data_IF_152645447033
#
_entry.id   IF_152645447033
#
_cell.length_a   1.000
_cell.length_b   1.000
_cell.length_c   1.000
_cell.angle_alpha   90.00
_cell.angle_beta   90.00
_cell.angle_gamma   90.00
#
_symmetry.space_group_name_H-M   'P 1'
#
loop_
_entity.id
_entity.type
_entity.pdbx_description
1 polymer ?
#
# COMPACT_ATOMS: atom_id res chain seq x y z
N UNK A 1 0.10 8.09 35.79
CA UNK A 1 0.59 9.48 35.57
C UNK A 1 0.30 10.23 34.38
N UNK A 2 -0.11 11.11 34.06
CA UNK A 2 -0.19 11.78 32.53
C UNK A 2 1.27 12.61 32.91
N UNK A 3 2.03 12.17 31.67
CA UNK A 3 3.57 12.97 31.63
C UNK A 3 2.89 14.41 30.96
N UNK A 4 3.35 15.32 31.56
CA UNK A 4 3.29 16.39 31.21
C UNK A 4 4.01 17.07 29.65
N UNK A 5 3.50 17.12 29.02
CA UNK A 5 3.77 17.14 27.95
C UNK A 5 4.21 18.59 27.75
N UNK A 6 5.52 18.87 27.36
CA UNK A 6 5.98 20.64 27.55
C UNK A 6 5.28 21.05 26.58
N UNK A 7 4.89 21.74 27.50
CA UNK A 7 3.52 23.43 27.04
C UNK A 7 4.02 23.43 25.29
N UNK A 8 3.28 23.51 24.62
CA UNK A 8 3.86 24.51 23.76
C UNK A 8 4.35 25.90 23.69
N UNK A 9 5.21 26.48 23.43
CA UNK A 9 5.56 27.67 23.11
C UNK A 9 5.54 28.08 21.81
N UNK A 10 4.76 29.58 21.77
CA UNK A 10 4.93 30.60 19.91
C UNK A 10 6.89 30.85 20.10
N UNK A 11 7.43 30.73 20.68
CA UNK A 11 8.56 30.58 20.16
C UNK A 11 9.41 29.39 19.87
N UNK A 12 9.31 28.35 20.16
CA UNK A 12 9.41 26.95 19.75
C UNK A 12 8.66 26.81 18.34
N UNK A 13 7.64 26.84 18.51
CA UNK A 13 6.57 26.78 17.00
C UNK A 13 7.19 27.36 15.82
N UNK A 14 7.97 28.62 16.27
CA UNK A 14 8.41 30.00 14.85
C UNK A 14 10.02 28.90 14.85
N UNK A 15 10.48 28.64 15.72
CA UNK A 15 12.04 28.15 15.87
C UNK A 15 11.91 26.85 14.97
N UNK A 16 10.64 25.70 14.74
CA UNK A 16 10.57 25.13 13.42
C UNK A 16 10.35 25.29 12.26
N UNK A 17 10.67 26.34 11.86
CA UNK A 17 10.10 27.36 10.64
C UNK A 17 8.78 27.84 10.86
N UNK A 18 8.02 27.85 11.19
CA UNK A 18 6.12 28.47 11.01
C UNK A 18 6.15 30.09 11.64
N UNK A 19 5.71 30.62 10.16
CA UNK A 19 5.17 31.79 10.21
C UNK A 19 4.63 32.09 11.55
N UNK A 20 4.87 33.78 12.24
CA UNK A 20 4.11 34.11 14.07
C UNK A 20 2.56 33.61 14.03
N UNK A 21 2.15 34.03 12.47
CA UNK A 21 0.66 33.93 12.46
C UNK A 21 0.30 32.40 12.49
N UNK A 22 1.34 32.18 11.86
CA UNK A 22 0.70 30.24 11.98
C UNK A 22 0.69 29.32 13.44
N UNK A 23 1.86 30.24 14.35
CA UNK A 23 2.34 29.67 15.40
C UNK A 23 0.53 30.18 16.56
N UNK A 24 0.80 31.70 16.24
CA UNK A 24 -0.27 32.16 16.95
C UNK A 24 -1.69 31.52 16.70
N UNK A 25 -2.05 30.77 15.86
CA UNK A 25 -3.22 30.38 15.36
C UNK A 25 -3.23 28.36 15.69
N UNK A 26 -1.92 28.04 15.93
CA UNK A 26 -1.49 26.81 16.60
C UNK A 26 -1.91 26.84 18.13
N UNK A 27 -1.49 28.15 18.70
CA UNK A 27 -1.47 28.22 20.07
C UNK A 27 -3.42 28.92 20.67
N UNK A 28 -4.16 28.96 19.59
CA UNK A 28 -5.06 29.65 19.80
C UNK A 28 -6.16 28.03 19.85
N UNK A 29 -5.94 27.42 18.84
CA UNK A 29 -6.32 25.82 18.11
C UNK A 29 -5.73 25.04 19.86
N UNK A 30 -5.08 25.46 19.85
CA UNK A 30 -4.29 24.34 21.29
C UNK A 30 -5.54 24.99 23.01
N UNK A 31 -5.81 26.61 22.68
CA UNK A 31 -6.33 27.42 24.26
C UNK A 31 -7.75 26.54 24.16
N UNK A 32 -8.48 26.93 22.82
CA UNK A 32 -9.95 26.20 22.47
C UNK A 32 -10.53 24.75 22.32
N UNK A 33 -9.03 23.63 21.99
CA UNK A 33 -10.01 22.83 21.65
C UNK A 33 -8.39 21.54 22.67
N UNK A 34 -9.32 22.24 24.09
CA UNK A 34 -8.57 21.20 24.92
C UNK A 34 -8.82 19.93 25.12
N UNK A 35 -10.36 19.23 24.68
CA UNK A 35 -10.82 17.83 24.61
C UNK A 35 -10.47 17.49 23.16
N UNK A 36 -10.13 18.10 22.02
CA UNK A 36 -10.12 17.30 20.77
C UNK A 36 -9.25 16.27 20.93
N UNK A 37 -10.01 15.05 20.53
CA UNK A 37 -9.96 13.94 20.63
C UNK A 37 -8.67 13.35 19.19
N UNK A 38 -7.27 14.21 19.57
CA UNK A 38 -6.44 13.59 18.55
C UNK A 38 -6.56 12.15 18.25
N UNK A 39 -6.63 11.27 19.66
CA UNK A 39 -6.38 10.18 19.18
C UNK A 39 -7.76 9.27 18.44
N UNK A 40 -8.76 9.40 18.14
CA UNK A 40 -9.25 9.14 17.15
C UNK A 40 -8.95 9.45 15.81
N UNK A 41 -8.27 10.85 15.67
CA UNK A 41 -7.89 11.32 14.46
C UNK A 41 -7.41 10.44 14.50
N UNK A 42 -5.99 10.04 15.19
CA UNK A 42 -4.84 9.47 14.82
C UNK A 42 -5.09 7.69 14.42
N UNK A 43 -6.05 7.12 14.99
CA UNK A 43 -6.67 5.67 14.92
C UNK A 43 -6.97 5.68 13.36
N UNK A 44 -7.89 7.51 12.92
CA UNK A 44 -8.23 6.90 11.49
C UNK A 44 -7.31 7.49 10.44
N UNK A 45 -5.85 8.11 10.56
CA UNK A 45 -5.39 8.14 9.85
C UNK A 45 -4.28 6.88 9.85
N UNK A 46 -3.95 6.12 11.15
CA UNK A 46 -3.36 4.94 11.38
C UNK A 46 -3.65 3.81 10.23
N UNK A 47 -5.31 3.34 10.50
CA UNK A 47 -6.11 2.63 9.53
C UNK A 47 -6.14 3.47 7.88
N UNK A 48 -5.92 4.43 7.47
CA UNK A 48 -5.96 4.25 6.06
C UNK A 48 -4.20 4.25 5.74
N UNK A 49 -3.08 4.62 6.54
CA UNK A 49 -1.77 4.37 6.17
C UNK A 49 -1.83 2.69 6.32
N UNK A 50 -2.76 1.99 7.15
CA UNK A 50 -2.49 0.32 6.77
C UNK A 50 -3.36 0.08 5.57
N UNK A 51 -4.02 0.76 4.72
CA UNK A 51 -4.80 0.37 3.56
C UNK A 51 -3.80 0.43 2.88
N UNK A 52 -2.67 1.83 2.69
CA UNK A 52 -2.08 2.47 1.72
C UNK A 52 -0.31 0.92 1.81
N UNK A 53 -0.19 0.24 2.84
CA UNK A 53 0.57 -0.92 3.16
C UNK A 53 -0.37 -2.35 2.55
N UNK A 54 -1.20 -2.34 2.37
CA UNK A 54 -1.80 -3.48 1.66
C UNK A 54 -1.91 -3.26 0.43
N UNK A 55 -2.25 -2.51 -0.26
CA UNK A 55 -2.13 -1.46 -1.83
C UNK A 55 -0.84 -1.87 -2.27
N UNK A 56 0.49 -1.45 -1.80
CA UNK A 56 1.83 -1.73 -1.94
C UNK A 56 2.47 -3.32 -2.34
N UNK A 57 1.53 -3.78 -0.85
CA UNK A 57 2.09 -5.29 -1.12
C UNK A 57 1.53 -6.18 -2.09
N UNK A 58 0.50 -5.86 -2.74
CA UNK A 58 -0.63 -6.34 -3.52
C UNK A 58 -0.11 -6.03 -5.18
N UNK A 59 0.47 -4.75 -5.22
CA UNK A 59 1.14 -4.61 -6.35
C UNK A 59 1.99 -4.73 -6.50
N UNK A 60 3.46 -5.17 -5.51
CA UNK A 60 4.51 -5.82 -5.41
C UNK A 60 4.21 -7.62 -6.05
N UNK A 61 3.35 -8.09 -5.64
CA UNK A 61 2.82 -9.69 -5.67
C UNK A 61 2.52 -9.36 -7.29
N UNK A 62 1.47 -8.57 -7.59
CA UNK A 62 1.11 -8.84 -8.99
C UNK A 62 2.62 -8.33 -10.02
N UNK A 63 3.74 -7.30 -10.17
CA UNK A 63 4.56 -7.89 -10.41
C UNK A 63 5.23 -8.72 -10.68
N UNK A 64 5.34 -9.58 -9.65
CA UNK A 64 6.08 -10.93 -9.29
C UNK A 64 5.90 -11.48 -10.26
N UNK A 65 3.83 -12.03 -10.71
CA UNK A 65 3.46 -12.85 -11.51
C UNK A 65 3.77 -12.61 -12.94
N UNK A 66 3.81 -11.05 -13.27
CA UNK A 66 3.98 -10.63 -14.55
C UNK A 66 5.54 -10.48 -14.98
N UNK A 67 6.35 -10.77 -14.12
CA UNK A 67 7.55 -11.15 -14.24
C UNK A 67 8.29 -12.71 -14.53
N UNK A 68 7.69 -13.17 -13.39
CA UNK A 68 7.44 -14.50 -13.97
C UNK A 68 7.08 -14.95 -14.88
N UNK A 69 5.94 -14.96 -15.58
CA UNK A 69 5.32 -14.96 -16.97
C UNK A 69 6.25 -14.50 -18.42
N UNK A 70 6.95 -13.38 -18.06
CA UNK A 70 7.95 -12.90 -18.92
C UNK A 70 9.08 -13.48 -19.02
N UNK A 71 9.35 -14.04 -17.45
CA UNK A 71 10.90 -14.79 -17.96
C UNK A 71 10.64 -16.09 -18.07
N UNK A 72 9.66 -16.60 -17.93
CA UNK A 72 9.53 -18.55 -17.82
C UNK A 72 8.57 -18.45 -19.18
N UNK A 73 7.87 -17.53 -20.28
CA UNK A 73 6.62 -18.21 -21.07
C UNK A 73 7.38 -18.81 -22.20
N UNK A 74 7.31 -20.14 -22.73
CA UNK A 74 7.80 -20.34 -23.91
C UNK A 74 6.66 -19.21 -25.03
N UNK A 75 7.74 -19.12 -26.21
CA UNK A 75 7.31 -18.08 -27.07
C UNK A 75 6.27 -18.80 -27.93
N UNK A 76 5.87 -20.06 -28.43
CA UNK A 76 5.08 -20.70 -28.94
C UNK A 76 3.77 -20.97 -27.67
N UNK A 77 4.02 -21.33 -26.36
CA UNK A 77 2.92 -22.18 -25.99
C UNK A 77 2.84 -21.50 -24.48
N UNK A 78 3.55 -20.24 -24.40
CA UNK A 78 3.14 -19.67 -23.04
C UNK A 78 3.39 -20.13 -21.92
N UNK A 79 3.38 -19.85 -20.82
CA UNK A 79 3.87 -20.23 -19.32
C UNK A 79 2.44 -21.02 -18.76
N UNK A 80 2.45 -22.13 -18.22
CA UNK A 80 1.23 -23.07 -17.62
C UNK A 80 0.56 -22.45 -16.21
N UNK A 81 -0.14 -22.33 -16.38
CA UNK A 81 -0.57 -21.92 -14.94
C UNK A 81 -0.49 -22.54 -13.57
N UNK A 82 -0.23 -24.23 -13.55
CA UNK A 82 0.32 -24.80 -13.08
C UNK A 82 1.95 -24.61 -12.69
N UNK A 83 2.43 -24.32 -13.24
CA UNK A 83 3.74 -23.48 -12.65
C UNK A 83 3.86 -22.35 -12.60
N UNK A 84 3.17 -21.25 -12.58
CA UNK A 84 3.02 -20.05 -11.89
C UNK A 84 2.52 -20.38 -10.99
N UNK A 85 1.44 -21.30 -10.34
CA UNK A 85 0.89 -21.78 -9.29
C UNK A 85 1.72 -21.96 -7.97
N UNK A 86 2.91 -23.12 -8.98
CA UNK A 86 4.05 -23.58 -8.22
C UNK A 86 4.63 -22.80 -7.21
N UNK A 87 5.40 -21.46 -8.03
CA UNK A 87 5.91 -20.91 -7.88
C UNK A 87 5.50 -19.80 -6.73
N UNK A 88 4.43 -19.15 -6.97
CA UNK A 88 3.31 -18.20 -5.73
C UNK A 88 3.48 -19.15 -4.88
N UNK A 89 2.91 -19.69 -4.75
CA UNK A 89 3.06 -21.31 -3.31
C UNK A 89 4.32 -21.48 -2.93
N UNK A 90 5.72 -20.98 -3.64
CA UNK A 90 6.82 -21.14 -2.64
C UNK A 90 6.71 -19.44 -2.43
N UNK A 91 6.59 -18.53 -2.52
CA UNK A 91 6.31 -17.70 -1.78
C UNK A 91 5.25 -17.14 -1.02
N UNK A 92 4.46 -18.50 -0.23
CA UNK A 92 3.43 -18.41 0.67
C UNK A 92 2.21 -17.59 -0.07
N UNK A 93 1.90 -17.81 -0.96
CA UNK A 93 0.88 -16.98 -1.80
C UNK A 93 0.18 -18.19 -2.44
N UNK A 94 -1.90 -17.67 -1.69
CA UNK A 94 -2.67 -19.04 -2.61
C UNK A 94 -3.07 -19.20 -3.91
N UNK A 95 -3.59 -20.35 -4.11
CA UNK A 95 -4.37 -20.29 -5.73
C UNK A 95 -5.48 -19.24 -5.85
N UNK A 96 -5.79 -19.07 -4.44
CA UNK A 96 -6.80 -18.08 -5.02
C UNK A 96 -6.58 -16.54 -5.29
N UNK A 97 -5.79 -16.09 -4.72
CA UNK A 97 -4.70 -14.66 -5.04
C UNK A 97 -4.18 -14.65 -6.11
N UNK A 98 -3.28 -16.12 -6.79
CA UNK A 98 -2.93 -16.00 -7.56
C UNK A 98 -3.94 -16.18 -8.82
N UNK A 99 -5.05 -16.49 -8.98
CA UNK A 99 -6.54 -16.52 -9.63
C UNK A 99 -6.44 -14.69 -9.95
N UNK A 100 -6.80 -14.07 -8.87
CA UNK A 100 -6.94 -12.85 -8.57
C UNK A 100 -6.01 -12.29 -9.73
N UNK A 101 -4.58 -11.68 -9.26
CA UNK A 101 -3.50 -11.57 -10.00
C UNK A 101 -3.70 -11.60 -11.48
N UNK A 102 -3.51 -12.87 -12.12
CA UNK A 102 -4.04 -13.48 -12.80
C UNK A 102 -5.03 -12.51 -14.10
N UNK A 103 -6.40 -12.61 -13.52
CA UNK A 103 -7.69 -11.91 -13.78
C UNK A 103 -7.20 -10.47 -13.80
N UNK A 104 -6.81 -10.13 -12.56
CA UNK A 104 -6.41 -7.98 -12.78
C UNK A 104 -5.31 -8.41 -13.88
N UNK A 105 -4.05 -8.78 -14.41
CA UNK A 105 -3.00 -8.88 -15.40
C UNK A 105 -4.42 -8.83 -16.74
N UNK A 106 -5.07 -9.52 -17.08
CA UNK A 106 -5.63 -10.17 -17.83
C UNK A 106 -6.56 -8.53 -18.53
N UNK A 107 -7.13 -8.30 -17.16
CA UNK A 107 -8.22 -7.49 -17.52
C UNK A 107 -7.32 -5.57 -17.68
N UNK A 108 -6.09 -5.55 -17.08
CA UNK A 108 -5.66 -4.53 -17.58
C UNK A 108 -4.51 -4.45 -19.00
N UNK A 109 -4.74 -5.60 -19.85
CA UNK A 109 -4.04 -6.29 -20.75
C UNK A 109 -2.53 -6.33 -21.12
N UNK A 110 -1.81 -6.48 -19.52
CA UNK A 110 -0.87 -6.85 -19.22
C UNK A 110 0.04 -8.81 -19.92
N UNK A 111 -1.34 -9.27 -19.84
CA UNK A 111 -1.09 -10.63 -19.94
C UNK A 111 -2.29 -10.63 -21.19
N UNK A 112 -2.39 -12.38 -21.74
CA UNK A 112 -3.29 -12.91 -22.61
C UNK A 112 -2.84 -14.30 -22.51
N UNK A 113 -4.27 -15.31 -22.22
CA UNK A 113 -4.62 -16.62 -22.39
C UNK A 113 -4.11 -16.91 -23.98
N UNK A 114 -3.11 -17.92 -24.13
CA UNK A 114 -2.82 -18.48 -25.30
C UNK A 114 -3.29 -19.96 -25.29
N UNK A 115 -3.87 -20.14 -24.54
CA UNK A 115 -4.59 -21.61 -24.55
C UNK A 115 -4.86 -22.11 -23.53
N UNK A 116 -5.65 -22.84 -22.78
CA UNK A 116 -6.51 -23.50 -21.96
C UNK A 116 -5.09 -23.77 -20.25
N UNK A 117 -5.66 -22.63 -19.76
CA UNK A 117 -4.45 -22.55 -18.28
C UNK A 117 -3.19 -22.54 -19.04
N UNK A 118 -2.67 -21.46 -19.83
CA UNK A 118 -1.58 -20.89 -20.54
C UNK A 118 -1.61 -19.34 -20.95
N UNK A 119 -0.83 -19.03 -19.88
CA UNK A 119 -0.60 -17.10 -19.77
C UNK A 119 0.67 -16.62 -20.54
N UNK A 120 0.80 -15.59 -21.66
CA UNK A 120 1.61 -14.74 -22.19
C UNK A 120 1.45 -13.24 -21.87
N UNK A 121 2.65 -12.59 -21.91
CA UNK A 121 2.67 -11.38 -21.30
C UNK A 121 2.33 -10.71 -23.15
N UNK A 122 1.80 -9.81 -22.66
CA UNK A 122 1.64 -8.75 -24.20
C UNK A 122 3.35 -7.76 -24.33
#
# INVERSE_FOLDING_TARGET
EMSKLDSPDKGKIVAMGYSEEEAECAMRHLEHYKSYNLQGMQEAIMSASKVSEAQGADASLKEEVLSYIKGHADPQKGCKYEDIVAHMKGKNIDQAETDEFLNLLGSEGEIYEVSLKRYKAV
#
